data_IF_371785801084
#
_entry.id   IF_371785801084
#
_cell.length_a   1.000
_cell.length_b   1.000
_cell.length_c   1.000
_cell.angle_alpha   90.00
_cell.angle_beta   90.00
_cell.angle_gamma   90.00
#
_symmetry.space_group_name_H-M   'P 1'
#
loop_
_entity.id
_entity.type
_entity.pdbx_description
1 polymer ?
#
# COMPACT_ATOMS: atom_id res chain seq x y z
N UNK A 1 -0.08 7.83 24.13
CA UNK A 1 -0.63 8.60 23.41
C UNK A 1 -1.44 7.69 22.29
N UNK A 2 -2.44 8.04 21.90
CA UNK A 2 -3.41 7.24 21.26
C UNK A 2 -3.76 7.71 20.15
N UNK A 3 -2.99 7.63 18.76
CA UNK A 3 -3.18 7.75 17.30
C UNK A 3 -4.19 6.80 16.50
N UNK A 4 -4.89 7.32 15.94
CA UNK A 4 -5.57 6.63 15.01
C UNK A 4 -4.58 6.51 13.77
N UNK A 5 -4.37 5.59 12.86
CA UNK A 5 -3.92 5.31 11.63
C UNK A 5 -4.66 4.69 10.33
N UNK A 6 -5.32 5.30 9.52
CA UNK A 6 -6.62 5.28 8.58
C UNK A 6 -6.06 5.21 7.20
N UNK A 7 -7.03 4.72 6.14
CA UNK A 7 -6.61 5.18 4.92
C UNK A 7 -7.27 4.55 3.45
N UNK A 8 -6.98 5.08 2.62
CA UNK A 8 -7.60 3.90 1.12
C UNK A 8 -8.80 4.00 1.46
N UNK A 9 -9.84 4.79 1.88
CA UNK A 9 -11.12 4.55 1.96
C UNK A 9 -11.74 4.76 1.01
N UNK A 10 -11.54 5.40 -0.01
CA UNK A 10 -11.81 5.63 -1.69
C UNK A 10 -13.58 5.68 -1.67
N UNK A 11 -14.52 6.65 -0.82
CA UNK A 11 -15.67 6.95 -0.54
C UNK A 11 -15.90 8.23 -1.69
N UNK A 12 -16.71 7.94 -2.26
CA UNK A 12 -17.69 6.59 -2.55
C UNK A 12 -17.17 5.86 -3.87
N UNK A 13 -16.16 6.41 -4.55
CA UNK A 13 -15.64 5.56 -5.79
C UNK A 13 -15.54 4.04 -5.78
N UNK A 14 -15.08 3.45 -4.46
CA UNK A 14 -14.52 2.06 -5.02
C UNK A 14 -15.44 1.65 -3.41
N UNK A 15 -15.94 2.12 -2.39
CA UNK A 15 -16.94 1.56 -1.20
C UNK A 15 -17.99 3.00 -1.06
N UNK A 16 -19.02 1.99 -0.83
CA UNK A 16 -20.30 2.97 -0.28
C UNK A 16 -20.05 3.64 1.44
N UNK A 17 -18.86 2.89 2.15
CA UNK A 17 -19.39 3.23 3.66
C UNK A 17 -18.16 2.49 4.20
N UNK A 18 -18.00 2.92 5.22
CA UNK A 18 -16.66 2.48 6.84
C UNK A 18 -17.61 0.98 6.95
N UNK A 19 -17.16 -0.10 7.01
CA UNK A 19 -17.64 -1.04 7.84
C UNK A 19 -18.41 -0.68 9.52
N UNK A 20 -19.89 -1.02 9.20
CA UNK A 20 -20.73 -0.75 10.58
C UNK A 20 -19.76 -1.32 11.86
N UNK A 21 -19.40 -1.92 12.17
CA UNK A 21 -18.66 -2.39 12.97
C UNK A 21 -17.46 -1.11 13.71
N UNK A 22 -16.29 -1.06 12.46
CA UNK A 22 -15.27 0.02 12.83
C UNK A 22 -16.03 1.56 13.40
N UNK A 23 -17.24 1.77 12.47
CA UNK A 23 -17.29 3.13 13.06
C UNK A 23 -18.19 3.26 14.52
N UNK A 24 -18.50 1.58 14.99
CA UNK A 24 -18.71 1.77 16.44
C UNK A 24 -17.34 1.29 17.36
N UNK A 25 -16.11 1.35 16.86
CA UNK A 25 -15.15 1.27 17.43
C UNK A 25 -14.16 2.72 17.19
N UNK A 26 -14.48 3.45 16.07
CA UNK A 26 -14.22 5.29 15.63
C UNK A 26 -15.18 5.97 17.12
N UNK A 27 -14.95 6.28 18.46
CA UNK A 27 -15.86 7.32 18.94
C UNK A 27 -15.66 8.47 19.34
N UNK A 28 -15.93 9.34 19.05
CA UNK A 28 -14.86 10.60 19.48
C UNK A 28 -14.46 10.25 20.85
N UNK A 29 -13.63 11.55 21.61
CA UNK A 29 -12.69 11.41 22.63
C UNK A 29 -11.71 10.36 23.50
N UNK A 30 -11.73 9.24 22.54
CA UNK A 30 -10.73 8.18 23.16
C UNK A 30 -9.38 8.53 22.25
N UNK A 31 -9.54 8.46 20.65
CA UNK A 31 -8.57 9.08 19.65
C UNK A 31 -8.14 10.67 19.75
N UNK A 32 -6.67 10.94 19.91
CA UNK A 32 -5.96 12.16 20.31
C UNK A 32 -5.79 12.78 19.24
N UNK A 33 -5.25 12.10 18.19
CA UNK A 33 -4.85 12.36 16.71
C UNK A 33 -5.44 11.61 15.83
N UNK A 34 -5.50 11.80 14.71
CA UNK A 34 -5.57 10.85 13.68
C UNK A 34 -4.23 11.44 12.09
N UNK A 35 -3.72 10.06 11.65
CA UNK A 35 -3.54 9.85 10.79
C UNK A 35 -3.58 9.57 9.54
N UNK A 36 -3.91 10.08 8.43
CA UNK A 36 -4.65 9.43 7.26
C UNK A 36 -3.65 9.40 6.21
N UNK A 37 -3.27 8.48 5.29
CA UNK A 37 -2.10 8.46 4.00
C UNK A 37 -2.74 8.41 3.31
N UNK A 38 -4.32 9.42 2.97
CA UNK A 38 -4.99 9.81 2.22
C UNK A 38 -5.91 8.48 1.17
N UNK A 39 -6.26 9.09 0.19
CA UNK A 39 -7.53 8.47 -0.80
C UNK A 39 -8.53 8.44 0.16
N UNK A 40 -9.31 9.40 1.04
CA UNK A 40 -10.40 9.86 1.60
C UNK A 40 -11.23 10.14 0.56
N UNK A 41 -11.05 11.17 -0.48
CA UNK A 41 -11.56 11.34 -1.95
C UNK A 41 -12.88 12.46 -1.64
N UNK A 42 -13.96 12.05 -0.62
CA UNK A 42 -14.81 13.24 -0.50
C UNK A 42 -14.69 14.02 0.85
N UNK A 43 -15.47 14.96 0.67
CA UNK A 43 -15.54 16.20 1.98
C UNK A 43 -16.36 15.96 2.91
N UNK A 44 -17.26 14.63 2.77
CA UNK A 44 -17.88 13.93 3.99
C UNK A 44 -17.24 13.12 4.91
N UNK A 45 -16.17 12.56 4.26
CA UNK A 45 -15.56 11.39 4.90
C UNK A 45 -14.33 12.65 5.94
N UNK A 46 -14.19 13.06 5.10
CA UNK A 46 -12.92 14.31 5.80
C UNK A 46 -13.81 14.86 6.60
N UNK A 47 -14.64 15.81 6.65
CA UNK A 47 -15.46 16.48 7.59
C UNK A 47 -15.96 14.90 9.34
N UNK A 48 -16.22 13.67 8.87
CA UNK A 48 -16.39 12.58 9.85
C UNK A 48 -15.08 12.47 10.56
N UNK A 49 -13.93 12.01 9.41
CA UNK A 49 -13.03 12.28 10.46
C UNK A 49 -12.67 13.26 11.60
N UNK A 50 -12.79 14.39 11.33
CA UNK A 50 -12.93 15.48 11.82
C UNK A 50 -13.58 15.51 13.32
N UNK A 51 -15.11 14.90 13.02
CA UNK A 51 -15.42 15.13 14.60
C UNK A 51 -15.13 13.70 15.34
N UNK A 52 -14.13 12.88 14.91
CA UNK A 52 -13.60 11.73 15.78
C UNK A 52 -12.53 12.30 16.65
N UNK A 53 -11.46 12.90 15.92
CA UNK A 53 -10.27 13.71 16.75
C UNK A 53 -10.01 15.50 16.14
N UNK A 54 -9.78 16.64 16.85
CA UNK A 54 -9.58 17.38 16.64
C UNK A 54 -8.63 17.83 16.06
N UNK A 55 -6.84 16.56 16.01
CA UNK A 55 -6.27 17.07 15.39
C UNK A 55 -6.09 15.82 14.30
N UNK A 56 -5.99 15.79 13.03
CA UNK A 56 -6.37 15.15 11.93
C UNK A 56 -5.41 15.70 10.46
N UNK A 57 -4.71 15.34 10.69
CA UNK A 57 -3.26 15.00 9.47
C UNK A 57 -3.46 13.90 8.59
N UNK A 58 -3.48 14.39 6.81
CA UNK A 58 -3.92 13.63 5.95
C UNK A 58 -2.81 14.20 4.61
N UNK A 59 -2.41 13.38 4.47
CA UNK A 59 -1.69 13.03 2.91
C UNK A 59 -2.29 12.83 1.77
N UNK A 60 -1.72 13.41 0.70
CA UNK A 60 -2.75 13.21 -0.44
C UNK A 60 -2.49 11.68 -0.78
N UNK A 61 -3.36 11.49 -1.21
CA UNK A 61 -3.72 9.98 -2.23
C UNK A 61 -3.31 10.34 -3.60
N UNK A 62 -3.67 9.95 -4.26
CA UNK A 62 -3.71 9.31 -5.66
C UNK A 62 -5.19 9.73 -6.67
N UNK A 63 -6.11 10.00 -5.59
CA UNK A 63 -7.38 9.88 -6.17
C UNK A 63 -7.91 10.92 -5.22
N UNK A 64 -7.37 12.06 -4.29
CA UNK A 64 -7.59 12.90 -3.78
C UNK A 64 -7.48 14.16 -4.42
N UNK A 65 -8.76 14.77 -4.95
CA UNK A 65 -8.76 16.21 -5.80
C UNK A 65 -8.06 17.12 -5.04
N UNK A 66 -8.21 17.28 -3.52
CA UNK A 66 -7.91 18.79 -2.93
C UNK A 66 -6.44 19.25 -2.99
N UNK A 67 -6.11 20.25 -3.42
CA UNK A 67 -5.04 20.44 -3.80
C UNK A 67 -4.43 21.10 -1.98
N UNK A 68 -4.50 20.96 -0.97
CA UNK A 68 -4.02 21.46 0.03
C UNK A 68 -3.89 20.38 0.78
N UNK A 69 -3.94 19.07 0.93
CA UNK A 69 -3.15 18.08 1.29
C UNK A 69 -1.34 17.95 0.55
N UNK A 70 -1.14 17.75 1.85
CA UNK A 70 0.39 17.49 1.47
C UNK A 70 0.77 16.46 0.79
N UNK A 71 1.82 16.31 -0.06
CA UNK A 71 2.34 14.65 -0.49
C UNK A 71 3.10 14.07 0.25
N UNK A 72 3.76 14.53 1.42
CA UNK A 72 4.49 13.99 2.24
C UNK A 72 4.05 15.41 4.02
N UNK A 73 4.48 13.99 4.59
CA UNK A 73 3.90 14.76 6.18
C UNK A 73 5.46 14.36 6.97
N UNK A 74 5.73 14.91 7.94
CA UNK A 74 6.95 14.88 9.05
C UNK A 74 6.32 15.07 10.44
N UNK A 75 5.56 14.30 11.16
CA UNK A 75 4.84 14.34 12.91
C UNK A 75 6.39 14.34 13.69
N UNK A 76 6.13 15.26 14.62
CA UNK A 76 7.36 15.05 15.42
C UNK A 76 6.28 14.31 16.91
N UNK A 77 7.01 13.66 17.38
CA UNK A 77 6.21 12.94 18.66
C UNK A 77 7.75 12.80 19.50
N UNK A 78 8.22 13.36 20.66
CA UNK A 78 9.95 13.68 20.67
C UNK A 78 9.55 12.53 21.55
N UNK A 79 10.31 11.56 21.86
CA UNK A 79 11.88 11.42 20.93
C UNK A 79 11.55 10.78 19.66
N UNK A 80 10.22 10.46 19.10
CA UNK A 80 10.01 9.89 17.92
C UNK A 80 9.92 10.99 16.89
N UNK A 81 10.28 10.31 15.49
CA UNK A 81 9.39 11.22 14.12
C UNK A 81 8.66 10.11 13.62
N UNK A 82 7.72 10.52 13.01
CA UNK A 82 7.03 9.55 12.24
C UNK A 82 6.45 10.39 10.25
N UNK A 83 7.27 9.79 9.75
CA UNK A 83 6.75 10.16 8.28
C UNK A 83 5.89 9.76 7.84
N UNK A 84 4.66 10.28 7.31
CA UNK A 84 3.68 10.27 6.44
C UNK A 84 3.56 10.18 4.76
N UNK A 85 3.20 9.15 4.52
CA UNK A 85 3.06 9.29 3.03
C UNK A 85 1.85 8.40 2.35
N UNK A 86 1.60 8.65 1.57
CA UNK A 86 0.58 8.01 0.56
C UNK A 86 1.38 6.90 0.29
N UNK A 87 2.44 6.55 -1.00
CA UNK A 87 3.28 5.43 -0.94
C UNK A 87 2.83 5.16 -2.71
N UNK A 88 1.44 5.85 -3.41
CA UNK A 88 1.50 6.36 -4.75
C UNK A 88 2.70 6.23 -5.63
N UNK A 89 3.89 7.27 -4.80
CA UNK A 89 4.94 7.75 -5.28
C UNK A 89 5.96 7.03 -4.68
N UNK A 90 5.88 5.46 -4.47
CA UNK A 90 6.91 4.75 -4.23
C UNK A 90 6.72 3.62 -5.03
N UNK A 91 8.08 3.31 -5.70
CA UNK A 91 8.44 2.68 -6.98
C UNK A 91 10.00 1.57 -6.75
N UNK A 92 9.77 0.07 -6.81
CA UNK A 92 8.30 -0.55 -6.19
C UNK A 92 7.74 -0.03 -5.53
N UNK A 93 6.02 -0.36 -5.59
CA UNK A 93 5.00 -0.14 -4.35
C UNK A 93 5.05 -1.39 -3.37
N UNK A 94 5.41 -0.75 -2.26
CA UNK A 94 5.35 -1.95 -1.12
C UNK A 94 6.82 -2.41 -1.01
N UNK A 95 7.70 -2.22 -1.66
CA UNK A 95 9.09 -2.73 -1.60
C UNK A 95 9.81 -1.88 -0.74
N UNK A 96 10.39 -3.31 0.11
CA UNK A 96 11.43 -2.91 1.40
C UNK A 96 12.27 -1.66 1.54
N UNK A 97 13.19 -2.09 0.59
CA UNK A 97 14.44 -1.32 0.16
C UNK A 97 13.82 -0.20 -0.18
N UNK A 98 13.06 0.57 -0.85
CA UNK A 98 12.39 1.52 -1.19
C UNK A 98 11.77 2.44 -0.03
N UNK A 99 11.38 1.44 0.80
CA UNK A 99 10.61 1.65 1.97
C UNK A 99 11.38 3.16 2.94
N UNK A 100 12.93 1.70 3.25
CA UNK A 100 14.03 2.46 3.81
C UNK A 100 14.35 3.18 3.61
N UNK A 101 14.91 3.69 2.12
CA UNK A 101 15.09 4.68 1.14
C UNK A 101 14.76 5.76 1.60
N UNK A 102 13.24 5.60 1.41
CA UNK A 102 12.44 6.78 1.76
C UNK A 102 12.19 7.10 3.30
N UNK A 103 12.63 6.23 4.06
CA UNK A 103 12.20 6.61 5.72
C UNK A 103 13.58 7.41 5.94
N UNK A 104 14.68 6.97 6.06
CA UNK A 104 16.08 7.74 5.64
C UNK A 104 16.06 8.90 4.81
N UNK A 105 15.18 9.20 3.96
CA UNK A 105 15.22 10.69 3.35
C UNK A 105 14.51 11.63 4.10
N UNK A 106 13.63 11.33 4.61
CA UNK A 106 12.63 12.00 5.56
C UNK A 106 13.39 11.98 6.38
N UNK A 107 14.24 11.44 7.33
CA UNK A 107 15.15 10.94 8.65
C UNK A 107 13.90 10.80 9.52
N UNK A 108 12.65 9.73 9.49
CA UNK A 108 11.58 9.13 10.05
C UNK A 108 12.07 7.91 10.68
N UNK A 109 11.73 7.56 12.22
CA UNK A 109 12.13 6.87 12.65
C UNK A 109 10.47 5.68 12.67
N UNK A 110 9.67 6.09 12.40
CA UNK A 110 8.39 5.45 12.00
C UNK A 110 7.80 5.42 10.24
N UNK A 111 7.35 4.86 9.34
CA UNK A 111 7.35 5.52 8.02
C UNK A 111 5.72 5.22 8.22
N UNK A 112 4.71 5.61 7.62
CA UNK A 112 3.73 5.28 7.31
C UNK A 112 3.04 5.91 6.00
N UNK A 113 2.92 4.39 5.38
CA UNK A 113 2.40 4.30 3.88
C UNK A 113 0.93 3.50 3.90
N UNK A 114 0.49 3.96 2.96
CA UNK A 114 -0.73 3.37 2.39
C UNK A 114 -0.87 2.08 1.10
N UNK A 115 -1.39 2.78 0.43
CA UNK A 115 -1.75 2.68 -1.76
C UNK A 115 -1.76 1.00 -2.02
N UNK A 116 -1.15 -0.18 -1.25
CA UNK A 116 -1.34 -1.59 -1.26
C UNK A 116 -2.44 -1.79 -1.01
N UNK A 117 -3.18 -1.43 -0.45
CA UNK A 117 -4.49 -1.64 0.82
C UNK A 117 -4.35 -3.09 1.92
N UNK A 118 -2.94 -3.38 1.80
CA UNK A 118 -2.31 -4.42 2.73
C UNK A 118 -2.03 -4.25 3.72
N UNK A 119 -2.67 -4.62 4.86
CA UNK A 119 -1.65 -4.35 6.52
C UNK A 119 -0.68 -4.75 6.00
N UNK A 120 0.12 -4.01 6.73
CA UNK A 120 1.63 -4.78 7.18
C UNK A 120 2.34 -4.36 8.55
N UNK A 121 3.16 -4.31 9.24
CA UNK A 121 3.76 -3.55 10.17
C UNK A 121 4.91 -4.43 10.72
N UNK A 122 6.43 -3.39 10.50
CA UNK A 122 7.73 -4.53 10.84
C UNK A 122 8.23 -4.09 10.77
N UNK A 123 10.02 -4.01 11.59
CA UNK A 123 10.95 -3.52 11.55
C UNK A 123 11.94 -4.04 10.66
N UNK A 124 12.77 -2.77 10.12
CA UNK A 124 13.69 -2.97 9.15
C UNK A 124 14.83 -1.82 9.49
N UNK A 125 16.06 -2.34 9.38
CA UNK A 125 17.12 -1.83 10.01
C UNK A 125 16.76 -0.41 10.72
N UNK A 126 16.37 -0.78 11.86
CA UNK A 126 16.21 -0.29 12.97
C UNK A 126 14.81 1.01 13.29
N UNK A 127 14.10 0.58 11.95
CA UNK A 127 13.24 1.89 11.81
C UNK A 127 12.03 0.83 11.18
N UNK A 128 10.63 1.44 11.91
CA UNK A 128 8.97 0.44 12.14
C UNK A 128 8.39 1.36 10.71
N UNK A 129 8.36 0.15 10.30
CA UNK A 129 6.90 0.56 8.71
C UNK A 129 5.61 -0.05 9.45
N UNK A 130 4.55 1.19 8.91
CA UNK A 130 3.59 0.55 9.18
C UNK A 130 2.32 0.87 7.84
N UNK A 131 1.86 -0.12 7.52
CA UNK A 131 1.25 0.43 6.66
C UNK A 131 -0.48 -0.21 6.91
N UNK A 132 -1.64 0.90 7.00
CA UNK A 132 -3.28 0.32 8.00
C UNK A 132 -3.88 -0.56 7.31
N UNK A 133 -3.50 -0.97 5.96
CA UNK A 133 -4.33 -1.42 5.01
C UNK A 133 -5.38 -0.33 4.44
N UNK A 134 -6.55 -0.82 3.86
CA UNK A 134 -8.16 -0.13 3.28
C UNK A 134 -8.84 -0.11 4.87
N UNK A 135 -9.06 1.16 4.84
CA UNK A 135 -10.26 1.18 6.01
C UNK A 135 -11.64 0.38 5.90
N UNK A 136 -11.44 0.68 4.28
CA UNK A 136 -13.25 -0.28 3.59
C UNK A 136 -13.39 -1.20 2.60
N UNK A 137 -11.87 -2.11 2.85
CA UNK A 137 -11.31 -3.02 2.17
C UNK A 137 -11.50 -2.97 0.91
N UNK A 138 -11.52 -1.46 0.09
CA UNK A 138 -11.49 -1.36 -1.45
C UNK A 138 -10.93 -2.03 -2.46
N UNK A 139 -11.65 -2.08 -3.64
CA UNK A 139 -10.32 -2.98 -3.93
C UNK A 139 -8.99 -1.79 -4.95
N UNK A 140 -7.65 -3.07 -5.12
CA UNK A 140 -6.96 -2.44 -5.63
C UNK A 140 -6.28 -3.30 -6.55
N UNK A 141 -5.46 -2.76 -7.66
CA UNK A 141 -5.08 -3.65 -8.46
C UNK A 141 -3.78 -4.23 -8.47
N UNK A 142 -2.96 -3.97 -7.57
CA UNK A 142 -1.97 -5.18 -7.39
C UNK A 142 -2.35 -6.12 -5.58
N UNK A 143 -3.60 -6.12 -5.92
CA UNK A 143 -4.20 -6.90 -4.62
C UNK A 143 -3.83 -8.42 -5.20
N UNK A 144 -2.99 -9.26 -4.17
CA UNK A 144 -3.26 -10.58 -4.69
C UNK A 144 -4.58 -11.29 -5.22
N UNK A 145 -4.22 -12.04 -6.30
CA UNK A 145 -5.45 -13.06 -6.78
C UNK A 145 -4.85 -14.30 -5.70
N UNK A 146 -5.89 -14.57 -5.01
CA UNK A 146 -6.01 -15.67 -3.96
C UNK A 146 -6.10 -17.31 -4.85
N UNK A 147 -4.93 -17.84 -4.91
CA UNK A 147 -5.44 -19.15 -5.28
C UNK A 147 -5.97 -19.79 -4.36
N UNK A 148 -6.91 -20.77 -4.40
CA UNK A 148 -8.33 -21.08 -3.60
C UNK A 148 -7.61 -22.10 -2.39
N UNK A 149 -5.89 -22.63 -2.70
CA UNK A 149 -5.21 -23.63 -1.62
C UNK A 149 -4.87 -22.90 -0.45
N UNK A 150 -4.98 -21.48 -0.28
CA UNK A 150 -3.89 -20.58 0.89
C UNK A 150 -5.07 -20.42 2.09
N UNK A 151 -5.21 -21.20 2.63
CA UNK A 151 -6.19 -20.86 3.95
C UNK A 151 -5.50 -19.46 4.85
N UNK A 152 -6.15 -18.48 5.31
CA UNK A 152 -5.41 -17.52 6.22
C UNK A 152 -5.10 -17.79 7.63
N UNK A 153 -3.76 -18.39 8.01
CA UNK A 153 -3.82 -18.30 9.12
C UNK A 153 -2.51 -19.26 9.29
N UNK A 154 -1.18 -18.58 9.90
CA UNK A 154 -0.11 -19.65 9.81
C UNK A 154 1.32 -18.68 9.88
N UNK A 155 1.41 -17.51 10.59
CA UNK A 155 2.58 -17.17 11.13
C UNK A 155 3.72 -17.52 11.25
N UNK A 156 4.45 -17.43 10.43
CA UNK A 156 6.21 -18.61 10.79
C UNK A 156 6.67 -17.99 11.18
N UNK A 157 6.81 -18.75 12.75
CA UNK A 157 7.58 -18.63 14.04
C UNK A 157 9.10 -19.34 13.08
N UNK A 158 10.20 -18.09 13.72
CA UNK A 158 11.38 -18.72 13.11
C UNK A 158 11.51 -19.39 14.97
N UNK A 159 11.93 -20.73 14.49
CA UNK A 159 13.14 -21.34 15.40
C UNK A 159 14.79 -21.13 15.57
N UNK A 160 15.19 -20.62 16.02
CA UNK A 160 16.47 -20.42 16.50
C UNK A 160 17.05 -21.25 16.82
N UNK A 161 18.35 -22.33 16.19
CA UNK A 161 18.59 -23.01 16.90
C UNK A 161 19.99 -22.71 17.50
N UNK A 162 20.33 -23.12 17.87
CA UNK A 162 21.92 -23.62 18.72
C UNK A 162 22.54 -25.09 18.91
N UNK A 163 24.11 -25.09 19.44
CA UNK A 163 24.65 -25.03 18.33
C UNK A 163 25.59 -26.32 18.52
N UNK A 164 26.73 -26.65 17.25
CA UNK A 164 28.12 -27.47 17.60
C UNK A 164 29.58 -26.86 17.06
N UNK A 165 30.61 -26.70 17.68
CA UNK A 165 31.53 -26.82 16.98
C UNK A 165 32.20 -28.15 16.17
N UNK A 166 33.30 -27.66 15.40
CA UNK A 166 34.21 -27.29 15.36
C UNK A 166 35.32 -27.05 13.87
N UNK A 167 35.93 -26.05 14.02
CA UNK A 167 37.02 -25.84 13.04
C UNK A 167 38.34 -26.58 12.81
N UNK A 168 39.48 -26.40 12.57
CA UNK A 168 39.53 -25.72 11.17
C UNK A 168 40.68 -26.43 10.18
N UNK A 169 41.00 -25.90 8.76
CA UNK A 169 42.15 -25.65 7.80
C UNK A 169 41.88 -25.66 6.73
N UNK A 170 42.81 -24.84 5.62
CA UNK A 170 44.21 -24.69 6.05
C UNK A 170 44.13 -23.44 4.42
N UNK A 171 45.52 -22.85 4.67
CA UNK A 171 45.93 -22.19 3.41
C UNK A 171 46.14 -22.17 2.47
N UNK A 172 46.16 -21.01 1.31
CA UNK A 172 46.74 -20.97 0.34
C UNK A 172 46.29 -19.50 -0.62
N UNK A 173 46.46 -18.26 -1.01
CA UNK A 173 47.68 -17.86 -1.52
C UNK A 173 47.28 -18.32 -3.45
N UNK A 174 47.80 -18.00 -4.33
CA UNK A 174 48.42 -16.49 -4.60
C UNK A 174 47.97 -16.01 -6.08
N UNK A 175 48.41 -14.26 -6.29
CA UNK A 175 48.58 -13.26 -7.33
C UNK A 175 48.05 -14.01 -8.65
N UNK A 176 47.46 -13.27 -9.62
CA UNK A 176 48.23 -13.36 -10.83
C UNK A 176 47.55 -12.50 -12.00
N UNK A 177 47.55 -11.56 -12.43
CA UNK A 177 47.48 -10.92 -13.65
C UNK A 177 46.90 -10.67 -14.51
N UNK A 178 45.66 -10.02 -15.91
CA UNK A 178 45.93 -10.54 -17.09
C UNK A 178 45.24 -9.32 -17.83
N UNK A 179 45.54 -8.39 -18.33
CA UNK A 179 45.12 -7.49 -19.43
C UNK A 179 44.81 -7.68 -20.84
N UNK A 180 43.34 -7.55 -21.28
CA UNK A 180 43.94 -6.62 -22.30
C UNK A 180 42.70 -6.70 -22.99
N UNK A 181 42.93 -4.96 -23.71
CA UNK A 181 41.76 -3.96 -24.23
C UNK A 181 42.18 -4.41 -25.88
N UNK A 182 40.68 -4.28 -26.39
CA UNK A 182 40.32 -3.74 -27.96
C UNK A 182 39.86 -2.43 -27.92
N UNK A 183 39.46 -1.46 -28.54
CA UNK A 183 38.49 -0.65 -28.98
C UNK A 183 37.97 -0.71 -30.67
N UNK A 184 36.66 -0.27 -30.85
CA UNK A 184 36.68 -0.02 -32.18
C UNK A 184 35.41 1.42 -31.77
N UNK A 185 35.66 2.27 -32.39
CA UNK A 185 34.15 3.26 -32.91
C UNK A 185 33.97 3.21 -34.45
N UNK A 186 32.96 3.81 -34.73
CA UNK A 186 32.94 4.87 -35.32
C UNK A 186 31.35 5.19 -35.63
N UNK A 187 30.87 6.47 -35.21
CA UNK A 187 29.94 7.82 -35.53
C UNK A 187 30.65 8.32 -37.05
N UNK A 188 30.10 9.14 -38.00
CA UNK A 188 28.86 9.94 -37.53
C UNK A 188 27.96 10.45 -38.71
N UNK A 189 26.78 11.07 -38.25
CA UNK A 189 26.13 12.18 -39.03
C UNK A 189 24.97 11.78 -40.50
N UNK A 190 23.88 12.28 -40.48
CA UNK A 190 23.16 13.22 -41.29
C UNK A 190 21.91 13.72 -40.97
N UNK A 191 21.56 14.88 -41.36
CA UNK A 191 20.16 15.62 -40.73
C UNK A 191 19.43 15.80 -42.33
N UNK A 192 18.24 16.54 -42.03
CA UNK A 192 17.09 17.01 -42.66
C UNK A 192 15.67 16.31 -43.04
N UNK A 193 14.58 16.45 -43.63
CA UNK A 193 14.45 18.10 -43.30
C UNK A 193 12.46 17.46 -43.73
N UNK A 194 11.53 18.60 -43.15
CA UNK A 194 10.37 19.23 -43.71
C UNK A 194 9.06 17.99 -43.75
N UNK A 195 8.17 17.79 -43.42
CA UNK A 195 6.79 17.59 -44.44
C UNK A 195 5.47 17.74 -44.40
N UNK A 196 4.60 18.88 -43.77
CA UNK A 196 3.14 18.87 -43.73
C UNK A 196 2.22 18.37 -43.79
N UNK A 197 1.45 18.29 -43.00
CA UNK A 197 -0.29 18.53 -42.59
C UNK A 197 -1.56 17.81 -43.99
N UNK A 198 -2.41 17.27 -43.94
CA UNK A 198 -3.62 17.52 -44.01
C UNK A 198 -5.13 16.99 -43.19
N UNK A 199 -5.68 17.45 -43.22
CA UNK A 199 -6.67 17.17 -42.38
C UNK A 199 -7.85 16.34 -43.84
N UNK A 200 -9.01 15.82 -43.17
CA UNK A 200 -9.95 16.08 -43.62
C UNK A 200 -11.18 15.06 -43.19
N UNK A 201 -12.70 15.31 -42.16
CA UNK A 201 -13.38 14.98 -41.70
C UNK A 201 -14.60 14.48 -42.98
N UNK A 202 -15.56 13.45 -43.43
CA UNK A 202 -16.52 13.25 -43.74
C UNK A 202 -17.10 12.16 -42.92
N UNK A 203 -18.42 12.61 -42.32
CA UNK A 203 -19.69 11.85 -41.79
C UNK A 203 -20.92 11.48 -43.07
N UNK A 204 -21.28 10.42 -42.96
CA UNK A 204 -22.65 9.70 -43.30
C UNK A 204 -23.04 8.33 -42.46
N UNK A 205 -24.19 8.86 -42.13
CA UNK A 205 -25.10 7.22 -41.89
C UNK A 205 -26.46 7.04 -42.12
N UNK A 206 -27.46 6.55 -42.16
CA UNK A 206 -27.61 5.34 -42.15
C UNK A 206 -28.65 4.89 -43.23
N UNK A 207 -28.85 3.41 -43.17
CA UNK A 207 -30.14 2.76 -44.13
C UNK A 207 -30.59 1.49 -43.56
N UNK A 208 -32.13 1.42 -43.30
CA UNK A 208 -32.64 0.16 -42.46
C UNK A 208 -33.48 -0.68 -43.22
N UNK A 209 -33.63 -1.93 -42.58
CA UNK A 209 -34.83 -2.74 -43.11
C UNK A 209 -34.17 -3.84 -43.92
N UNK A 210 -34.88 -4.88 -43.67
CA UNK A 210 -35.68 -6.05 -42.64
C UNK A 210 -35.90 -7.08 -42.67
N UNK A 211 -36.10 -7.81 -41.58
CA UNK A 211 -37.04 -9.44 -41.43
C UNK A 211 -36.63 -10.71 -42.60
N UNK A 212 -36.85 -11.54 -42.55
CA UNK A 212 -37.50 -12.88 -41.38
C UNK A 212 -36.51 -14.42 -41.75
N UNK A 213 -36.54 -15.46 -41.01
CA UNK A 213 -37.05 -15.55 -39.62
C UNK A 213 -36.34 -16.99 -38.85
N UNK A 214 -36.23 -17.54 -37.89
CA UNK A 214 -36.33 -18.50 -37.12
C UNK A 214 -35.24 -19.87 -37.68
N UNK A 215 -34.83 -20.14 -37.03
CA UNK A 215 -34.47 -21.95 -36.58
C UNK A 215 -33.76 -22.08 -35.27
N UNK A 216 -34.82 -22.47 -34.69
CA UNK A 216 -34.68 -23.09 -33.04
C UNK A 216 -33.28 -24.19 -33.42
N UNK A 217 -32.39 -25.04 -32.43
CA UNK A 217 -32.57 -24.28 -31.41
C UNK A 217 -31.34 -25.20 -30.30
N UNK A 218 -30.43 -24.72 -29.31
CA UNK A 218 -29.48 -25.83 -29.05
C UNK A 218 -29.21 -24.70 -27.78
N UNK A 219 -29.83 -24.67 -26.41
CA UNK A 219 -29.33 -24.24 -25.50
C UNK A 219 -27.96 -25.58 -24.69
N UNK A 220 -26.87 -24.93 -24.99
CA UNK A 220 -25.87 -25.40 -24.03
C UNK A 220 -25.70 -24.35 -22.82
N UNK A 221 -26.72 -24.87 -21.55
CA UNK A 221 -26.51 -24.49 -20.05
C UNK A 221 -25.27 -24.76 -19.78
N UNK A 222 -24.03 -23.96 -20.30
CA UNK A 222 -22.79 -23.45 -19.38
C UNK A 222 -23.19 -23.17 -18.30
N UNK A 223 -23.42 -24.30 -17.02
CA UNK A 223 -23.73 -24.29 -15.86
C UNK A 223 -22.33 -23.64 -15.36
N UNK A 224 -21.88 -22.33 -15.52
CA UNK A 224 -20.57 -22.04 -14.68
C UNK A 224 -21.02 -21.58 -13.12
N UNK A 225 -20.62 -22.35 -11.96
CA UNK A 225 -20.95 -22.27 -10.95
C UNK A 225 -20.70 -20.49 -10.81
N UNK A 226 -21.49 -19.40 -10.11
CA UNK A 226 -21.16 -18.14 -9.84
C UNK A 226 -19.35 -18.45 -9.43
N UNK A 227 -18.53 -18.15 -9.89
CA UNK A 227 -17.10 -17.63 -9.28
C UNK A 227 -17.05 -16.88 -8.04
N UNK A 228 -16.93 -17.07 -6.50
CA UNK A 228 -16.92 -16.49 -5.80
C UNK A 228 -15.68 -15.67 -6.34
N UNK A 229 -15.79 -14.42 -5.83
CA UNK A 229 -15.25 -13.50 -5.81
C UNK A 229 -13.85 -13.54 -5.36
N UNK A 230 -13.04 -13.10 -6.05
CA UNK A 230 -11.53 -13.28 -5.17
C UNK A 230 -11.56 -12.60 -4.24
N UNK A 231 -10.99 -12.85 -2.97
CA UNK A 231 -11.24 -12.18 -1.27
C UNK A 231 -10.51 -10.84 -1.60
N UNK A 232 -11.44 -10.41 -1.91
CA UNK A 232 -11.09 -8.87 -1.75
C UNK A 232 -9.98 -8.05 -0.73
N UNK A 233 -9.74 -7.01 -0.41
CA UNK A 233 -8.52 -6.33 0.58
C UNK A 233 -9.45 -6.36 1.67
N UNK A 234 -8.65 -6.97 2.86
CA UNK A 234 -9.63 -7.62 3.98
C UNK A 234 -9.34 -5.72 4.75
N UNK A 235 -11.12 -5.35 5.49
CA UNK A 235 -10.99 -4.16 5.94
C UNK A 235 -9.98 -3.83 7.18
N UNK A 236 -8.73 -3.20 7.36
CA UNK A 236 -8.05 -2.73 8.32
C UNK A 236 -7.65 -1.25 8.62
N UNK A 237 -7.66 -1.13 9.89
CA UNK A 237 -6.85 0.22 10.18
C UNK A 237 -5.70 0.10 11.69
N UNK A 238 -5.39 0.78 11.96
CA UNK A 238 -4.49 0.49 13.10
C UNK A 238 -4.47 1.89 14.09
N UNK A 239 -4.62 1.41 15.17
CA UNK A 239 -4.17 2.41 16.06
C UNK A 239 -3.07 1.93 17.02
N UNK A 240 -1.67 3.27 17.25
CA UNK A 240 -0.70 3.44 17.60
C UNK A 240 -0.92 4.42 19.16
N UNK A 241 -0.70 3.46 20.08
CA UNK A 241 -0.09 3.69 21.48
C UNK A 241 1.28 4.13 21.45
N UNK A 242 1.49 5.57 21.59
CA UNK A 242 3.22 5.98 22.15
C UNK A 242 3.41 6.48 23.29
N UNK A 243 4.30 6.06 23.68
CA UNK A 243 4.92 6.16 25.05
C UNK A 243 6.39 6.21 24.98
N UNK A 244 6.80 7.31 24.60
CA UNK A 244 8.20 8.04 24.21
C UNK A 244 8.57 6.99 23.45
N UNK A 245 9.84 6.25 23.62
CA UNK A 245 10.48 5.03 22.69
C UNK A 245 9.90 4.10 22.01
N UNK A 246 8.25 3.79 22.70
CA UNK A 246 8.15 2.92 22.55
C UNK A 246 6.61 2.98 21.95
N UNK A 247 6.17 2.31 21.19
CA UNK A 247 4.98 2.16 20.56
C UNK A 247 4.41 0.92 20.22
N UNK A 248 3.25 1.18 20.29
CA UNK A 248 2.46 -0.28 20.58
C UNK A 248 1.52 -0.04 19.45
N UNK A 249 1.44 -1.19 18.57
CA UNK A 249 0.70 -1.40 17.09
C UNK A 249 -0.77 -2.15 17.47
N UNK A 250 -2.21 -1.74 17.79
CA UNK A 250 -3.12 -2.42 17.61
C UNK A 250 -4.01 -1.96 16.22
N UNK A 251 -4.26 -3.64 15.65
CA UNK A 251 -4.69 -3.50 14.11
C UNK A 251 -5.55 -4.18 14.13
N UNK A 252 -6.92 -3.55 13.82
CA UNK A 252 -8.06 -4.18 13.63
C UNK A 252 -8.05 -4.25 12.05
N UNK A 253 -9.12 -5.39 11.49
CA UNK A 253 -8.89 -6.17 10.77
C UNK A 253 -10.57 -6.48 10.61
N UNK A 254 -11.54 -6.78 9.69
CA UNK A 254 -12.77 -7.21 9.61
C UNK A 254 -12.79 -8.53 8.58
N UNK A 255 -12.56 -9.91 9.26
CA UNK A 255 -12.09 -11.21 9.02
C UNK A 255 -13.51 -11.93 9.33
N UNK A 256 -14.09 -12.10 8.46
CA UNK A 256 -15.98 -13.00 8.34
C UNK A 256 -17.04 -11.59 8.76
N UNK A 257 -17.03 -10.73 9.00
CA UNK A 257 -18.25 -10.02 9.61
C UNK A 257 -17.69 -9.89 11.21
N UNK A 258 -16.42 -10.38 11.84
CA UNK A 258 -16.15 -10.31 13.06
C UNK A 258 -15.07 -8.63 13.26
N UNK A 259 -14.21 -8.27 14.05
CA UNK A 259 -13.16 -7.57 14.05
C UNK A 259 -12.11 -8.49 14.96
N UNK A 260 -11.11 -9.11 14.35
CA UNK A 260 -9.99 -9.22 14.91
C UNK A 260 -8.43 -8.16 15.47
N UNK A 261 -8.50 -8.32 16.75
CA UNK A 261 -7.29 -7.51 16.84
C UNK A 261 -5.79 -7.95 16.94
N UNK A 262 -4.91 -7.78 16.48
CA UNK A 262 -3.69 -7.77 16.61
C UNK A 262 -2.76 -7.08 17.51
N UNK A 263 -1.83 -6.96 17.94
CA UNK A 263 -1.12 -6.69 18.62
C UNK A 263 0.81 -6.70 18.19
N UNK A 264 1.16 -5.50 18.08
CA UNK A 264 2.64 -5.13 17.03
C UNK A 264 3.58 -4.15 18.52
N UNK A 265 4.80 -4.91 19.04
CA UNK A 265 5.29 -3.89 20.02
C UNK A 265 6.48 -3.56 19.37
N UNK A 266 6.92 -1.83 19.06
CA UNK A 266 8.09 -1.84 18.36
C UNK A 266 8.80 -0.81 19.60
N UNK A 267 10.40 -0.89 19.50
CA UNK A 267 11.07 0.00 20.57
C UNK A 267 11.78 0.85 20.08
N UNK A 268 11.76 2.02 19.69
CA UNK A 268 13.36 2.77 19.14
C UNK A 268 14.44 2.68 19.93
N UNK A 269 14.86 2.33 20.83
CA UNK A 269 16.31 2.11 21.41
C UNK A 269 16.57 0.81 20.82
N UNK A 270 16.14 0.00 20.06
CA UNK A 270 16.69 -1.00 19.72
C UNK A 270 17.18 -0.90 18.67
N UNK A 271 16.94 -0.04 17.44
CA UNK A 271 17.49 0.34 16.07
C UNK A 271 18.23 1.77 16.39
N UNK A 272 18.89 2.34 17.54
CA UNK A 272 19.76 3.38 17.54
C UNK A 272 21.26 2.87 18.17
N UNK A 273 21.07 1.00 18.08
CA UNK A 273 22.98 0.83 17.99
C UNK A 273 23.21 0.41 17.06
#
# INVERSE_FOLDING_TARGET
>A
MLVLVIGDLHLPYRAHDLPQRFKKLLVPGKIQQIICTGNICDKGTYDYLRTIAGDVHVVKGDWDENPHFPSSLLLHHPPLRIGVMHGHQIVPAGDTDSLSALARAMDADILITGHTHKFEAFEFEGRFFVNPGSATGAWHSAWPIADEDEKPGGSKAKEEGDPKEAAPEAAAKEDGKGESKAESKSDPEAKADDGKASEQKGESKPAEGAETAKGEGAEKKSGGQPQKPAPGPTPSFALLDIQGTTVVTYVYQLIQGEVKVEKIEYDGRRGAR
#
